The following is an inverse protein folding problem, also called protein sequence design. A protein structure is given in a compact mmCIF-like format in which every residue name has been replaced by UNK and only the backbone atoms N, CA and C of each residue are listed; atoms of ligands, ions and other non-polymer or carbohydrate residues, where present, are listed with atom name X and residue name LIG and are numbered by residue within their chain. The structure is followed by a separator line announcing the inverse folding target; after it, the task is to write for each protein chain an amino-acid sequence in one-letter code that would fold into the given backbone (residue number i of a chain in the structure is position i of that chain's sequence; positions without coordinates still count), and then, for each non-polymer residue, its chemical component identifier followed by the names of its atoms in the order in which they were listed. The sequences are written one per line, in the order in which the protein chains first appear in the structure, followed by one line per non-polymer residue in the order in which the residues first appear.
data_IF_036826102758
#
_entry.id   IF_036826102758
#
_cell.length_a   1.000
_cell.length_b   1.000
_cell.length_c   1.000
_cell.angle_alpha   90.00
_cell.angle_beta   90.00
_cell.angle_gamma   90.00
#
_symmetry.space_group_name_H-M   'P 1'
#
loop_
_entity.id
_entity.type
_entity.pdbx_description
1 polymer ?
#
# COMPACT_ATOMS: atom_id res chain seq x y z
N UNK A 1 -4.04 13.68 5.32
CA UNK A 1 -3.75 12.53 6.10
C UNK A 1 -4.86 11.80 6.71
N UNK A 2 -4.48 10.70 6.29
CA UNK A 2 -5.10 9.27 6.74
C UNK A 2 -6.13 9.51 7.84
N UNK A 3 -7.34 9.92 7.84
CA UNK A 3 -8.44 9.42 8.79
C UNK A 3 -8.02 8.00 9.51
N UNK A 4 -8.09 7.84 10.68
CA UNK A 4 -8.39 6.47 11.23
C UNK A 4 -9.74 6.39 12.15
N UNK A 5 -10.38 5.53 11.82
CA UNK A 5 -11.81 5.40 12.88
C UNK A 5 -11.86 3.71 13.41
N UNK A 6 -12.34 3.60 14.60
CA UNK A 6 -12.25 2.69 14.83
C UNK A 6 -13.35 1.71 14.21
N UNK A 7 -13.06 0.62 13.95
CA UNK A 7 -14.12 -0.04 13.01
C UNK A 7 -15.22 -0.39 14.46
N UNK A 8 -14.93 -0.39 15.83
CA UNK A 8 -15.87 -1.03 16.61
C UNK A 8 -16.83 -0.39 16.97
N UNK A 9 -16.88 1.27 16.05
CA UNK A 9 -17.99 2.35 16.68
C UNK A 9 -18.52 2.31 15.44
N UNK A 10 -18.75 1.74 14.17
CA UNK A 10 -19.05 1.72 12.87
C UNK A 10 -20.25 0.53 12.60
N UNK A 11 -21.32 1.15 11.92
CA UNK A 11 -22.06 -0.21 11.60
C UNK A 11 -21.65 -0.92 10.20
N UNK A 12 -21.59 -2.52 10.00
CA UNK A 12 -21.71 -2.80 9.02
C UNK A 12 -21.29 -2.18 7.33
N UNK A 13 -22.37 -1.58 7.18
CA UNK A 13 -22.81 -0.75 6.23
C UNK A 13 -22.03 0.35 5.74
N UNK A 14 -21.81 1.11 6.82
CA UNK A 14 -20.59 2.37 7.16
C UNK A 14 -19.03 1.54 7.27
N UNK A 15 -18.80 0.49 7.93
CA UNK A 15 -17.35 -0.25 7.65
C UNK A 15 -17.57 -0.46 5.97
N UNK A 16 -18.40 -0.83 5.31
CA UNK A 16 -17.79 -1.58 4.20
C UNK A 16 -17.87 -0.29 2.93
N UNK A 17 -18.90 0.69 3.56
CA UNK A 17 -18.12 2.20 2.47
C UNK A 17 -17.15 2.83 2.89
N UNK A 18 -16.84 2.79 4.24
CA UNK A 18 -15.53 3.41 4.60
C UNK A 18 -14.42 2.60 4.12
N UNK A 19 -14.00 1.36 3.97
CA UNK A 19 -13.23 0.38 3.69
C UNK A 19 -12.99 0.78 2.02
N UNK A 20 -13.95 1.19 1.08
CA UNK A 20 -14.54 1.21 -0.23
C UNK A 20 -13.28 2.18 -0.21
N UNK A 21 -13.98 3.78 0.06
CA UNK A 21 -13.08 4.79 0.20
C UNK A 21 -11.43 4.67 0.17
N UNK A 22 -11.24 4.17 1.42
CA UNK A 22 -9.57 4.12 1.52
C UNK A 22 -8.78 3.28 0.58
N UNK A 23 -9.83 2.09 -0.16
CA UNK A 23 -9.32 1.03 -1.13
C UNK A 23 -8.85 2.21 -2.38
N UNK A 24 -10.22 3.02 -2.68
CA UNK A 24 -10.48 4.10 -3.58
C UNK A 24 -9.11 4.64 -3.68
N UNK A 25 -9.04 5.74 -2.69
CA UNK A 25 -7.57 6.28 -2.26
C UNK A 25 -6.46 6.01 -2.30
N UNK A 26 -6.21 4.84 -2.20
CA UNK A 26 -4.77 3.86 -1.85
C UNK A 26 -4.69 4.02 -3.64
N UNK A 27 -5.59 3.11 -4.46
CA UNK A 27 -5.60 3.10 -5.45
C UNK A 27 -5.23 3.89 -6.60
N UNK A 28 -5.71 5.12 -6.26
CA UNK A 28 -5.85 7.08 -6.37
C UNK A 28 -4.11 7.16 -6.57
N UNK A 29 -3.54 7.19 -5.98
CA UNK A 29 -2.19 7.48 -5.19
C UNK A 29 -1.45 6.36 -5.78
N UNK A 30 -1.46 4.91 -5.95
CA UNK A 30 -1.13 4.34 -6.56
C UNK A 30 -0.59 4.51 -8.47
N UNK A 31 -1.88 4.55 -8.44
CA UNK A 31 -1.91 4.83 -10.06
C UNK A 31 -0.72 6.20 -10.32
N UNK A 32 -1.41 7.27 -10.02
CA UNK A 32 -0.64 8.06 -9.73
C UNK A 32 0.72 8.01 -9.99
N UNK A 33 1.25 7.67 -9.45
CA UNK A 33 3.12 7.41 -9.45
C UNK A 33 3.21 6.59 -10.37
N UNK A 34 2.60 5.05 -11.02
CA UNK A 34 2.38 4.89 -12.40
C UNK A 34 2.39 5.16 -13.42
N UNK A 35 1.72 6.42 -13.38
CA UNK A 35 1.80 7.41 -14.55
C UNK A 35 2.73 8.11 -14.56
N UNK A 36 3.15 8.88 -13.27
CA UNK A 36 4.24 9.39 -13.37
C UNK A 36 5.28 8.72 -13.86
N UNK A 37 5.83 7.40 -14.03
CA UNK A 37 6.85 6.49 -13.79
C UNK A 37 6.75 6.76 -15.59
N UNK A 38 5.38 6.36 -16.41
CA UNK A 38 5.50 5.94 -17.41
C UNK A 38 5.69 7.33 -18.26
N UNK A 39 4.66 8.51 -17.69
CA UNK A 39 4.68 9.78 -18.46
C UNK A 39 5.47 10.23 -18.53
N UNK A 40 6.17 10.69 -17.32
CA UNK A 40 7.53 12.11 -17.05
C UNK A 40 8.95 10.88 -17.03
N UNK A 41 9.39 9.61 -16.12
CA UNK A 41 10.50 8.99 -16.77
C UNK A 41 10.31 8.24 -17.64
N UNK A 42 9.58 7.70 -18.72
CA UNK A 42 9.04 6.98 -19.66
C UNK A 42 9.62 5.43 -18.86
N UNK A 43 9.88 5.00 -17.87
CA UNK A 43 10.16 4.05 -16.64
C UNK A 43 8.65 2.79 -16.86
N UNK A 44 8.55 1.62 -17.05
CA UNK A 44 7.84 0.57 -16.56
C UNK A 44 7.76 0.62 -15.13
N UNK A 45 6.82 0.60 -14.49
CA UNK A 45 6.54 -0.02 -13.39
C UNK A 45 5.13 -0.47 -12.73
N UNK A 46 5.10 -1.44 -11.77
CA UNK A 46 3.80 -2.25 -11.19
C UNK A 46 3.72 -2.03 -9.98
N UNK A 47 2.81 -2.17 -9.67
CA UNK A 47 2.26 -2.77 -8.47
C UNK A 47 1.79 -4.25 -7.80
N UNK A 48 2.78 -4.20 -6.89
CA UNK A 48 2.57 -5.51 -5.94
C UNK A 48 2.08 -5.34 -4.83
N UNK A 49 0.74 -6.40 -4.59
CA UNK A 49 0.00 -6.58 -3.20
C UNK A 49 0.14 -7.89 -2.58
N UNK A 50 -0.04 -7.34 -1.50
CA UNK A 50 -0.36 -9.18 -1.06
C UNK A 50 -1.05 -8.19 0.30
N UNK A 51 -1.99 -9.63 1.06
CA UNK A 51 -2.91 -9.36 2.02
C UNK A 51 -2.18 -10.31 3.30
N UNK A 52 -1.89 -9.30 4.42
CA UNK A 52 -1.25 -9.50 5.40
C UNK A 52 -1.10 -8.54 6.26
N UNK A 53 -1.50 -9.20 7.89
CA UNK A 53 -1.74 -8.37 8.76
C UNK A 53 -0.59 -7.63 9.70
N UNK A 54 0.07 -7.96 9.05
CA UNK A 54 1.95 -7.33 9.56
C UNK A 54 2.59 -6.77 8.35
N UNK A 55 2.53 -5.09 7.98
CA UNK A 55 3.47 -4.91 7.20
C UNK A 55 4.78 -5.24 6.82
N UNK A 56 5.32 -5.31 7.65
CA UNK A 56 6.70 -6.05 7.95
C UNK A 56 6.79 -7.61 6.89
N UNK A 57 6.06 -8.26 7.52
CA UNK A 57 5.57 -9.98 7.33
C UNK A 57 5.19 -9.67 5.44
N UNK A 58 4.00 -8.81 5.41
CA UNK A 58 4.00 -8.31 3.81
C UNK A 58 5.15 -8.18 2.82
N UNK A 59 5.86 -7.24 3.34
CA UNK A 59 6.78 -6.47 2.79
C UNK A 59 8.16 -7.47 2.28
N UNK A 60 8.49 -8.74 3.39
CA UNK A 60 9.09 -9.73 3.37
C UNK A 60 8.95 -10.71 2.49
N UNK A 61 7.34 -10.77 2.29
CA UNK A 61 6.93 -12.32 1.49
C UNK A 61 6.88 -11.19 0.19
N UNK A 62 6.28 -10.19 -0.23
CA UNK A 62 6.53 -9.87 -1.84
C UNK A 62 8.03 -9.73 -2.34
N UNK A 63 9.26 -9.62 -1.23
CA UNK A 63 10.27 -9.96 -1.69
C UNK A 63 10.54 -10.78 -2.16
N UNK A 64 10.12 -11.97 -1.04
CA UNK A 64 10.66 -13.66 -1.68
C UNK A 64 9.71 -13.99 -3.42
N UNK A 65 9.09 -13.54 -3.25
CA UNK A 65 7.77 -14.17 -4.25
C UNK A 65 8.57 -13.27 -5.51
N UNK A 66 8.72 -12.06 -5.39
CA UNK A 66 9.20 -11.55 -6.56
C UNK A 66 11.10 -11.10 -6.84
N UNK A 67 11.85 -11.90 -5.89
CA UNK A 67 13.31 -11.68 -6.13
C UNK A 67 13.45 -10.32 -6.37
N UNK A 68 12.87 -9.36 -5.16
CA UNK A 68 13.45 -7.88 -5.20
C UNK A 68 14.68 -7.99 -4.35
N UNK A 69 15.74 -7.25 -5.06
CA UNK A 69 17.04 -7.11 -4.41
C UNK A 69 17.03 -5.96 -4.11
N UNK A 70 16.59 -5.11 -4.35
CA UNK A 70 16.65 -3.53 -3.84
C UNK A 70 15.48 -2.96 -3.27
N UNK A 71 15.06 -2.36 -2.28
CA UNK A 71 14.27 -1.82 -1.50
C UNK A 71 14.38 -0.86 -0.91
N UNK A 72 13.70 0.40 -1.64
CA UNK A 72 13.46 1.66 -0.95
C UNK A 72 12.32 1.96 0.10
N UNK A 73 12.62 2.98 0.87
CA UNK A 73 11.36 2.65 1.83
C UNK A 73 11.71 4.23 2.85
N UNK A 74 10.52 5.08 2.83
CA UNK A 74 10.69 6.29 3.52
C UNK A 74 10.52 5.21 5.11
N UNK A 75 11.29 6.08 6.42
CA UNK A 75 10.98 6.18 7.22
C UNK A 75 10.76 7.06 8.14
N UNK A 76 9.75 7.19 9.01
CA UNK A 76 8.69 7.45 10.12
C UNK A 76 8.89 7.46 11.65
N UNK A 77 9.20 8.42 11.92
CA UNK A 77 10.01 8.44 13.49
C UNK A 77 8.28 8.14 14.14
N UNK A 78 7.19 7.83 13.95
CA UNK A 78 5.86 7.47 14.17
C UNK A 78 5.46 5.77 14.00
N UNK A 79 6.02 5.16 15.11
CA UNK A 79 5.05 3.58 14.47
C UNK A 79 4.22 3.28 15.35
N UNK A 80 3.46 3.83 15.47
CA UNK A 80 2.04 3.12 15.88
C UNK A 80 2.21 1.57 15.61
N UNK A 81 1.79 0.75 16.10
CA UNK A 81 1.60 -1.11 15.67
C UNK A 81 0.08 -0.54 15.38
N UNK A 82 0.11 -0.77 13.89
CA UNK A 82 -1.28 -0.32 13.35
C UNK A 82 -1.51 -1.64 12.41
N UNK A 83 -1.90 -2.77 12.87
CA UNK A 83 -2.68 -3.69 12.10
C UNK A 83 -3.39 -3.43 10.62
N UNK A 84 -2.03 -3.63 9.64
CA UNK A 84 -2.41 -3.20 7.95
C UNK A 84 -2.87 -4.29 7.70
N UNK A 85 -4.46 -4.60 6.80
CA UNK A 85 -4.35 -5.28 6.17
C UNK A 85 -3.94 -6.13 4.69
N UNK A 86 -3.38 -5.02 4.15
CA UNK A 86 -2.55 -5.46 2.89
C UNK A 86 -1.02 -4.45 3.24
N UNK A 87 0.02 -4.96 2.09
CA UNK A 87 0.61 -4.26 1.96
C UNK A 87 1.03 -4.02 0.20
N UNK A 88 2.10 -2.90 0.24
CA UNK A 88 1.84 -2.46 -1.05
C UNK A 88 3.32 -2.40 -1.44
N UNK A 89 3.28 -2.69 -2.10
CA UNK A 89 5.22 -2.48 -2.99
C UNK A 89 4.79 -2.33 -4.38
N UNK A 90 5.73 -0.70 -4.98
CA UNK A 90 5.65 0.23 -6.23
C UNK A 90 7.12 -1.05 -7.14
N UNK A 91 7.20 -1.81 -7.97
CA UNK A 91 8.27 -2.25 -8.27
C UNK A 91 8.44 -1.07 -9.65
N UNK A 92 9.63 -0.58 -9.70
CA UNK A 92 10.40 -0.27 -10.95
C UNK A 92 10.99 -1.00 -11.96
N UNK A 93 11.29 -1.08 -13.06
CA UNK A 93 11.92 -2.07 -14.74
C UNK A 93 12.82 -0.79 -14.95
N UNK A 94 14.38 -1.33 -14.73
CA UNK A 94 15.30 -0.98 -15.34
C UNK A 94 15.14 -1.28 -16.97
#
# INVERSE_FOLDING_TARGET
GFRTVDASQLQEKELKAYRKDEDEEMNTLLNHYLDFCKDSLKMQAETLMTAKNSTANGIVKLIEQNHITNLVMGTSSFSPDIQTKYTFVMRFHR
#
